data_IF_185215825482
#
_entry.id   IF_185215825482
#
_cell.length_a   1.000
_cell.length_b   1.000
_cell.length_c   1.000
_cell.angle_alpha   90.00
_cell.angle_beta   90.00
_cell.angle_gamma   90.00
#
_symmetry.space_group_name_H-M   'P 1'
#
loop_
_entity.id
_entity.type
_entity.pdbx_description
1 polymer ?
#
# COMPACT_ATOMS: atom_id res chain seq x y z
N UNK A 1 61.06 -41.75 39.91
CA UNK A 1 60.31 -40.20 39.97
C UNK A 1 59.79 -39.94 38.80
N UNK A 2 58.64 -40.37 38.46
CA UNK A 2 57.82 -39.97 37.04
C UNK A 2 56.60 -38.70 37.46
N UNK A 3 57.06 -37.39 36.92
CA UNK A 3 56.19 -36.46 37.06
C UNK A 3 55.40 -36.30 35.54
N UNK A 4 54.19 -36.31 36.47
CA UNK A 4 52.87 -36.74 35.13
C UNK A 4 52.76 -35.02 35.10
N UNK A 5 53.13 -34.53 33.96
CA UNK A 5 52.14 -32.97 33.25
C UNK A 5 50.67 -32.80 32.81
N UNK A 6 50.12 -32.81 33.74
CA UNK A 6 48.56 -31.91 33.12
C UNK A 6 48.65 -30.82 31.96
N UNK A 7 48.24 -30.72 31.03
CA UNK A 7 47.55 -30.43 29.95
C UNK A 7 46.32 -29.60 30.45
N UNK A 8 45.88 -28.18 30.55
CA UNK A 8 44.74 -27.83 30.75
C UNK A 8 44.03 -27.35 29.46
N UNK A 9 43.36 -28.31 28.44
CA UNK A 9 42.50 -27.58 27.59
C UNK A 9 41.75 -26.36 27.69
N UNK A 10 42.17 -25.21 27.65
CA UNK A 10 41.14 -23.57 27.54
C UNK A 10 40.26 -23.99 26.45
N UNK A 11 38.91 -23.96 26.65
CA UNK A 11 37.95 -24.23 25.22
C UNK A 11 37.18 -22.25 25.94
N UNK A 12 37.76 -22.08 24.26
CA UNK A 12 37.50 -20.89 23.98
C UNK A 12 36.35 -20.98 23.40
N UNK A 13 35.08 -20.55 24.07
CA UNK A 13 33.57 -20.12 23.44
C UNK A 13 33.54 -18.73 22.59
N UNK A 14 33.67 -19.07 21.86
CA UNK A 14 33.58 -17.81 20.69
C UNK A 14 31.51 -17.40 20.89
N UNK A 15 31.40 -16.89 21.43
CA UNK A 15 30.06 -15.92 21.56
C UNK A 15 30.06 -15.27 20.19
N UNK A 16 29.51 -15.92 19.30
CA UNK A 16 28.69 -15.44 17.82
C UNK A 16 27.61 -14.43 18.23
N UNK A 17 27.63 -13.06 18.17
CA UNK A 17 26.82 -12.13 18.23
C UNK A 17 25.81 -12.05 16.73
N UNK A 18 24.34 -12.89 16.82
CA UNK A 18 23.60 -12.62 15.54
C UNK A 18 23.42 -11.62 15.13
N UNK A 19 23.79 -10.18 14.53
CA UNK A 19 23.08 -9.16 13.96
C UNK A 19 21.74 -9.12 13.48
N UNK A 20 20.85 -8.63 14.24
CA UNK A 20 19.56 -8.82 13.38
C UNK A 20 19.39 -7.69 12.38
N UNK A 21 19.52 -8.73 11.01
CA UNK A 21 19.41 -7.82 9.92
C UNK A 21 18.07 -6.98 10.15
N UNK A 22 18.19 -5.49 9.72
CA UNK A 22 17.00 -4.49 9.60
C UNK A 22 15.93 -5.17 8.60
N UNK A 23 14.66 -5.42 8.83
CA UNK A 23 13.81 -5.83 7.80
C UNK A 23 14.03 -4.55 6.37
N UNK A 24 13.45 -4.93 5.06
CA UNK A 24 13.50 -4.11 4.05
C UNK A 24 12.55 -3.31 4.27
N UNK A 25 12.61 -2.11 3.81
CA UNK A 25 11.61 -0.69 4.24
C UNK A 25 9.93 -1.21 3.45
N UNK A 26 10.30 -1.97 2.30
CA UNK A 26 8.70 -2.34 1.94
C UNK A 26 8.51 -3.59 2.93
N UNK A 27 8.98 -4.35 3.44
CA UNK A 27 8.60 -5.19 4.38
C UNK A 27 8.03 -4.41 5.92
N UNK A 28 8.74 -3.89 6.14
CA UNK A 28 8.12 -2.69 7.64
C UNK A 28 7.08 -1.77 6.86
N UNK A 29 7.28 -1.51 5.79
CA UNK A 29 5.97 -0.79 5.23
C UNK A 29 4.87 -1.85 5.26
N UNK A 30 4.41 -2.68 5.00
CA UNK A 30 3.65 -4.01 4.48
C UNK A 30 3.14 -4.61 5.83
N UNK A 31 3.60 -4.28 6.48
CA UNK A 31 4.17 -4.91 8.50
C UNK A 31 3.01 -4.11 8.69
N UNK A 32 3.34 -2.93 8.54
CA UNK A 32 2.43 -1.06 9.71
C UNK A 32 1.26 -1.12 9.00
N UNK A 33 1.18 -1.74 7.70
CA UNK A 33 -0.19 -1.95 7.21
C UNK A 33 -1.30 -2.94 7.54
N UNK A 34 -0.33 -4.17 7.66
CA UNK A 34 -1.10 -5.03 8.10
C UNK A 34 -1.59 -5.04 9.61
N UNK A 35 -0.85 -4.14 10.66
CA UNK A 35 -1.66 -3.68 11.63
C UNK A 35 -2.82 -2.88 11.68
N UNK A 36 -3.44 -2.51 10.51
CA UNK A 36 -4.28 -1.51 10.56
C UNK A 36 -6.06 -2.72 10.39
N UNK A 37 -5.55 -4.33 10.11
CA UNK A 37 -6.64 -5.22 10.00
C UNK A 37 -7.75 -4.85 10.45
N UNK A 38 -8.75 -4.61 9.45
CA UNK A 38 -10.57 -4.50 9.98
C UNK A 38 -10.78 -3.26 10.46
N UNK A 39 -9.62 -2.31 10.28
CA UNK A 39 -9.88 -0.46 11.02
C UNK A 39 -10.28 -0.07 9.32
N UNK A 40 -11.10 0.86 9.69
CA UNK A 40 -11.59 2.02 8.71
C UNK A 40 -11.26 3.50 9.24
N UNK A 41 -10.72 4.61 8.35
CA UNK A 41 -10.49 5.35 8.62
C UNK A 41 -11.25 6.77 7.48
N UNK A 42 -11.70 7.89 8.46
CA UNK A 42 -12.19 8.99 7.59
C UNK A 42 -11.11 9.91 6.47
N UNK A 43 -11.38 10.53 5.36
CA UNK A 43 -9.82 11.12 4.77
C UNK A 43 -10.28 12.37 4.56
N UNK A 44 -9.31 13.36 4.04
CA UNK A 44 -9.39 14.98 3.10
C UNK A 44 -9.12 14.81 2.26
N UNK A 45 -9.42 15.27 1.19
CA UNK A 45 -8.26 15.49 0.08
C UNK A 45 -7.35 16.56 0.75
N UNK A 46 -6.22 16.37 0.43
CA UNK A 46 -5.04 17.40 0.84
C UNK A 46 -4.12 18.05 -0.19
N UNK A 47 -4.09 17.55 -1.33
CA UNK A 47 -4.02 18.11 -2.90
C UNK A 47 -4.30 17.36 -3.98
N UNK A 48 -5.23 18.35 -4.95
CA UNK A 48 -6.28 18.18 -6.00
C UNK A 48 -6.10 19.49 -7.41
N UNK A 49 -4.67 18.82 -7.87
CA UNK A 49 -4.13 19.95 -8.86
C UNK A 49 -4.04 19.16 -10.33
N UNK A 50 -4.30 20.11 -11.03
CA UNK A 50 -5.27 21.14 -11.16
C UNK A 50 -6.75 20.40 -10.49
N UNK A 51 -7.37 21.35 -9.82
CA UNK A 51 -8.50 21.18 -9.84
C UNK A 51 -9.57 20.86 -10.58
N UNK A 52 -10.57 19.39 -11.12
CA UNK A 52 -11.21 19.61 -12.16
C UNK A 52 -12.59 19.86 -11.34
N UNK A 53 -13.69 20.47 -12.49
CA UNK A 53 -14.83 21.10 -11.76
C UNK A 53 -15.88 19.90 -11.31
N UNK A 54 -15.83 18.80 -12.01
CA UNK A 54 -16.55 17.90 -11.81
C UNK A 54 -15.73 16.34 -11.11
N UNK A 55 -14.48 16.70 -10.06
CA UNK A 55 -14.31 15.32 -9.52
C UNK A 55 -14.87 15.18 -8.49
N UNK A 56 -15.28 13.56 -8.82
CA UNK A 56 -16.06 12.87 -7.84
C UNK A 56 -15.93 12.51 -6.39
N UNK A 57 -14.62 13.10 -6.28
CA UNK A 57 -14.31 12.68 -4.97
C UNK A 57 -14.27 14.12 -4.08
N UNK A 58 -14.16 15.52 -4.56
CA UNK A 58 -14.68 16.45 -3.74
C UNK A 58 -16.40 16.48 -3.53
N UNK A 59 -16.56 17.15 -2.15
CA UNK A 59 -17.66 17.11 -1.07
C UNK A 59 -18.32 15.74 -0.76
N UNK A 60 -17.50 14.79 -1.37
CA UNK A 60 -18.06 13.10 -0.78
C UNK A 60 -17.25 12.81 0.52
N UNK A 61 -17.84 12.06 1.18
CA UNK A 61 -16.92 11.49 2.37
C UNK A 61 -15.95 10.06 2.18
N UNK A 62 -14.82 10.59 2.21
CA UNK A 62 -13.83 9.39 2.06
C UNK A 62 -13.62 8.76 3.36
N UNK A 63 -13.56 7.34 2.47
CA UNK A 63 -13.66 6.13 3.95
C UNK A 63 -12.15 5.21 3.22
N UNK A 64 -11.14 4.90 3.57
CA UNK A 64 -10.78 3.83 3.37
C UNK A 64 -11.10 2.63 4.78
N UNK A 65 -10.91 1.10 3.81
CA UNK A 65 -11.04 0.07 5.42
C UNK A 65 -9.88 -1.05 4.88
N UNK A 66 -8.86 -1.52 5.84
CA UNK A 66 -8.25 -2.17 5.58
C UNK A 66 -8.67 -3.45 5.84
N UNK A 67 -9.56 -3.75 5.38
CA UNK A 67 -10.24 -5.12 5.15
C UNK A 67 -10.00 -6.21 4.94
N UNK A 68 -8.99 -6.83 4.64
CA UNK A 68 -8.76 -8.19 4.28
C UNK A 68 -6.97 -8.57 4.20
N UNK A 69 -6.33 -9.19 5.27
CA UNK A 69 -5.65 -9.32 5.42
C UNK A 69 -4.94 -10.69 5.10
N UNK A 70 -4.34 -11.12 4.78
CA UNK A 70 -3.51 -12.42 4.45
C UNK A 70 -2.11 -12.36 4.13
N UNK A 71 -1.92 -13.39 4.36
CA UNK A 71 0.08 -14.15 3.86
C UNK A 71 0.04 -13.25 2.92
N UNK A 72 1.28 -12.18 2.94
CA UNK A 72 1.86 -11.24 1.11
C UNK A 72 0.40 -10.64 0.52
N UNK A 73 -0.65 -9.87 1.16
CA UNK A 73 -1.85 -9.78 0.68
C UNK A 73 -2.54 -8.94 1.49
N UNK A 74 -3.21 -7.40 0.99
CA UNK A 74 -3.64 -6.96 1.98
C UNK A 74 -4.54 -5.70 0.51
N UNK A 75 -6.19 -5.72 1.16
CA UNK A 75 -7.51 -5.27 0.10
C UNK A 75 -7.66 -4.22 1.04
N UNK A 76 -7.60 -2.91 0.55
CA UNK A 76 -7.94 -1.74 1.34
C UNK A 76 -9.21 -1.34 -0.03
N UNK A 77 -9.99 -1.54 0.34
CA UNK A 77 -11.50 -0.42 -0.22
C UNK A 77 -11.37 0.68 0.00
N UNK A 78 -11.67 2.06 -1.14
CA UNK A 78 -11.48 2.72 -0.46
C UNK A 78 -13.14 3.52 -1.24
N UNK A 79 -13.84 3.99 -0.28
CA UNK A 79 -15.07 4.48 -0.44
C UNK A 79 -15.57 5.99 -0.64
N UNK A 80 -16.37 6.18 -1.69
CA UNK A 80 -16.31 7.87 -1.91
C UNK A 80 -17.66 8.19 -2.24
N UNK A 81 -18.47 8.44 -0.88
CA UNK A 81 -19.91 8.90 -0.74
C UNK A 81 -20.31 7.02 -0.53
N UNK A 82 -21.39 6.83 -1.20
CA UNK A 82 -21.99 5.60 -1.95
C UNK A 82 -21.31 4.92 -2.66
N UNK A 83 -20.60 5.27 -3.50
CA UNK A 83 -19.71 4.26 -4.80
C UNK A 83 -18.90 3.85 -3.55
N UNK A 84 -18.60 1.98 -3.64
CA UNK A 84 -17.87 1.43 -3.71
C UNK A 84 -17.49 0.69 -4.61
N UNK A 85 -16.88 1.66 -6.06
CA UNK A 85 -16.12 0.61 -6.83
C UNK A 85 -14.48 -0.05 -6.46
N UNK A 86 -13.98 0.62 -5.76
CA UNK A 86 -12.30 1.02 -5.80
C UNK A 86 -12.07 -0.31 -4.53
N UNK A 87 -11.16 -0.97 -4.76
CA UNK A 87 -10.17 -1.33 -3.89
C UNK A 87 -8.65 -1.98 -4.01
N UNK A 88 -7.83 -1.27 -2.75
CA UNK A 88 -5.92 -0.84 -3.67
C UNK A 88 -5.86 -2.60 -3.33
N UNK A 89 -5.53 -2.82 -3.79
CA UNK A 89 -4.68 -4.55 -3.65
C UNK A 89 -3.41 -4.25 -3.53
N UNK A 90 -3.11 -4.31 -2.41
CA UNK A 90 -0.78 -4.37 -2.05
C UNK A 90 -0.64 -5.92 -2.25
N UNK A 91 0.23 -6.28 -2.42
CA UNK A 91 0.82 -7.21 -2.39
C UNK A 91 2.34 -7.16 -2.76
N UNK A 92 2.38 -8.48 -1.42
CA UNK A 92 4.07 -8.82 -1.42
C UNK A 92 4.80 -9.86 -2.35
N UNK A 93 5.78 -9.14 -3.04
CA UNK A 93 7.21 -10.14 -4.00
C UNK A 93 8.09 -10.33 -3.41
N UNK A 94 8.34 -10.59 -2.46
CA UNK A 94 9.83 -10.61 -1.91
C UNK A 94 10.13 -9.50 -1.20
N UNK A 95 11.39 -8.54 -1.35
CA UNK A 95 11.61 -7.25 -1.54
C UNK A 95 10.73 -6.29 -1.73
N UNK A 96 9.56 -6.24 -2.68
CA UNK A 96 9.24 -5.58 -3.52
C UNK A 96 7.34 -5.66 -3.27
N UNK A 97 6.66 -4.41 -3.46
CA UNK A 97 5.26 -4.49 -3.64
C UNK A 97 4.77 -3.68 -4.46
N UNK A 98 3.61 -4.45 -4.73
CA UNK A 98 2.83 -4.46 -5.87
C UNK A 98 1.54 -3.45 -5.49
N UNK A 99 1.15 -2.70 -6.35
CA UNK A 99 -0.30 -2.37 -5.98
C UNK A 99 -1.01 -2.23 -7.07
N UNK A 100 -2.28 -2.77 -7.07
CA UNK A 100 -3.09 -2.94 -8.28
C UNK A 100 -4.20 -2.54 -7.71
N UNK A 101 -5.26 -1.38 -8.23
CA UNK A 101 -6.44 -1.14 -8.56
C UNK A 101 -7.86 -1.97 -9.01
N UNK A 102 -8.18 -2.21 -8.22
CA UNK A 102 -9.22 -3.31 -8.48
C UNK A 102 -10.60 -2.19 -8.48
N UNK A 103 -11.11 -2.20 -9.77
CA UNK A 103 -12.73 -1.79 -10.18
C UNK A 103 -13.63 -2.43 -10.67
N UNK A 104 -14.50 -2.24 -9.97
CA UNK A 104 -15.92 -3.03 -9.90
C UNK A 104 -17.06 -2.00 -9.78
N UNK A 105 -18.24 -2.39 -11.03
CA UNK A 105 -19.59 -1.87 -10.91
C UNK A 105 -20.17 -2.85 -9.92
N UNK A 106 -21.31 -2.18 -9.67
CA UNK A 106 -22.43 -2.24 -8.65
C UNK A 106 -22.87 -3.82 -8.40
N UNK A 107 -23.14 -4.41 -10.02
CA UNK A 107 -23.31 -5.98 -9.69
C UNK A 107 -22.12 -6.94 -9.46
N UNK A 108 -21.16 -6.14 -9.45
CA UNK A 108 -19.39 -6.66 -9.41
C UNK A 108 -18.48 -7.32 -9.99
N UNK A 109 -19.02 -6.97 -11.37
CA UNK A 109 -18.39 -7.36 -12.38
C UNK A 109 -17.31 -6.24 -12.67
N UNK A 110 -15.83 -6.47 -13.05
CA UNK A 110 -14.85 -5.60 -13.30
C UNK A 110 -15.46 -4.95 -14.22
N UNK A 111 -14.68 -3.43 -14.03
CA UNK A 111 -14.67 -2.09 -15.02
C UNK A 111 -13.57 -2.70 -16.03
N UNK A 112 -13.89 -1.40 -17.24
CA UNK A 112 -12.67 -1.54 -17.93
C UNK A 112 -11.75 -1.47 -17.90
N UNK A 113 -11.46 -0.22 -17.08
CA UNK A 113 -10.47 0.45 -16.20
C UNK A 113 -10.08 -0.30 -14.91
N UNK A 114 -9.71 -1.64 -14.69
CA UNK A 114 -9.62 -2.35 -13.56
C UNK A 114 -7.86 -3.04 -13.27
N UNK A 115 -7.62 -3.44 -12.12
CA UNK A 115 -6.10 -4.05 -12.41
C UNK A 115 -4.80 -2.82 -12.74
N UNK A 116 -4.81 -1.68 -12.73
CA UNK A 116 -3.68 -1.35 -13.04
C UNK A 116 -3.19 -0.65 -11.81
N UNK A 117 -1.82 -0.18 -12.25
CA UNK A 117 -0.87 -0.24 -11.01
C UNK A 117 0.11 -0.49 -11.45
N UNK A 118 1.37 -0.74 -10.61
CA UNK A 118 2.80 -1.21 -10.92
C UNK A 118 3.65 -1.69 -9.34
N UNK A 119 4.95 -1.99 -9.70
CA UNK A 119 5.47 -2.67 -8.73
C UNK A 119 6.74 -1.33 -8.46
N UNK A 120 6.84 -1.30 -6.78
CA UNK A 120 7.87 -0.64 -6.31
C UNK A 120 8.94 -0.77 -7.34
N UNK A 121 9.81 0.27 -7.73
CA UNK A 121 11.13 0.10 -8.44
C UNK A 121 12.55 0.43 -7.78
N UNK A 122 12.09 1.33 -6.64
CA UNK A 122 13.30 1.72 -5.55
C UNK A 122 12.47 0.86 -4.15
N UNK A 123 13.86 1.10 -3.54
CA UNK A 123 13.23 0.66 -1.77
C UNK A 123 12.41 1.30 -1.06
N UNK A 124 12.09 2.60 -1.68
CA UNK A 124 11.12 3.52 -0.90
C UNK A 124 11.77 4.00 0.83
N UNK A 125 11.10 4.03 1.56
CA UNK A 125 11.10 3.57 2.94
C UNK A 125 10.10 3.17 3.61
N UNK A 126 10.31 2.79 5.54
CA UNK A 126 9.38 2.13 6.01
C UNK A 126 8.01 2.66 6.22
N UNK A 127 7.78 3.91 5.72
CA UNK A 127 6.09 4.77 5.96
C UNK A 127 6.23 4.80 4.51
N UNK A 128 6.92 5.49 3.16
CA UNK A 128 6.09 5.18 1.70
C UNK A 128 7.10 4.50 0.93
N UNK A 129 6.02 4.11 0.17
CA UNK A 129 5.87 4.04 -1.12
C UNK A 129 5.63 3.81 -2.41
N UNK A 130 6.62 3.93 -3.67
CA UNK A 130 5.72 4.03 -4.91
C UNK A 130 5.38 3.37 -5.91
N UNK A 131 4.72 3.68 -6.41
CA UNK A 131 4.16 2.46 -7.29
C UNK A 131 4.06 3.48 -8.89
N UNK A 132 5.28 3.33 -9.72
CA UNK A 132 4.97 3.80 -11.42
C UNK A 132 4.28 2.72 -11.95
N UNK A 133 3.40 3.59 -12.79
CA UNK A 133 2.41 2.30 -13.74
C UNK A 133 3.50 1.39 -14.56
N UNK A 134 3.29 0.22 -14.82
CA UNK A 134 3.83 -0.85 -15.10
C UNK A 134 3.11 -1.15 -16.75
N UNK A 135 3.63 -1.90 -17.04
CA UNK A 135 3.34 -1.86 -18.66
C UNK A 135 2.23 -2.87 -18.78
N UNK A 136 1.57 -3.32 -18.05
CA UNK A 136 0.73 -3.69 -18.71
C UNK A 136 -0.95 -2.54 -17.97
N UNK A 137 -0.80 -1.63 -17.38
CA UNK A 137 -1.38 -0.16 -16.85
C UNK A 137 -1.31 0.45 -17.88
N UNK A 138 0.09 0.68 -19.01
CA UNK A 138 0.61 1.81 -19.75
C UNK A 138 -0.44 0.86 -20.98
N UNK A 139 0.05 -0.16 -21.58
CA UNK A 139 -1.01 -0.65 -22.47
C UNK A 139 -2.81 -0.82 -22.07
N UNK A 140 -3.19 -0.62 -20.95
CA UNK A 140 -4.52 -0.56 -20.54
C UNK A 140 -5.03 0.88 -21.04
N UNK A 141 -4.33 1.82 -20.72
CA UNK A 141 -4.64 3.46 -20.49
C UNK A 141 -4.31 3.84 -22.29
N UNK A 142 -3.72 2.92 -22.69
CA UNK A 142 -3.22 3.66 -24.29
C UNK A 142 -4.23 2.82 -25.05
N UNK A 143 -5.00 1.53 -24.77
CA UNK A 143 -6.07 1.56 -25.65
C UNK A 143 -7.44 1.87 -25.29
N UNK A 144 -7.76 2.51 -23.89
CA UNK A 144 -8.93 3.12 -23.64
C UNK A 144 -8.54 4.38 -23.83
N UNK A 145 -7.64 5.02 -24.31
CA UNK A 145 -7.81 6.65 -25.00
C UNK A 145 -7.72 7.53 -23.49
N UNK A 146 -6.68 6.15 -22.30
CA UNK A 146 -6.48 8.02 -21.47
C UNK A 146 -4.61 7.64 -21.29
N UNK A 147 -3.73 7.82 -22.39
CA UNK A 147 -2.40 7.85 -22.34
C UNK A 147 -1.77 9.13 -21.44
N UNK A 148 -2.44 9.61 -21.02
CA UNK A 148 -2.09 10.46 -20.32
C UNK A 148 -1.75 10.14 -18.74
N UNK A 149 -2.41 8.62 -18.25
CA UNK A 149 -1.42 8.29 -17.34
C UNK A 149 -0.54 7.31 -17.10
N UNK A 150 -0.43 7.21 -18.53
CA UNK A 150 1.24 6.05 -18.46
C UNK A 150 1.99 6.58 -18.16
N UNK A 151 2.20 7.61 -17.03
CA UNK A 151 2.83 8.38 -16.51
C UNK A 151 2.70 8.56 -15.23
N UNK A 152 1.47 7.82 -14.72
CA UNK A 152 1.01 7.98 -13.11
C UNK A 152 2.16 7.09 -12.48
N UNK A 153 2.24 7.89 -11.16
CA UNK A 153 3.25 7.00 -10.11
C UNK A 153 1.99 7.32 -8.81
N UNK A 154 1.68 5.99 -8.47
CA UNK A 154 1.00 6.22 -7.08
C UNK A 154 1.97 5.81 -6.00
N UNK A 155 1.73 6.91 -4.61
CA UNK A 155 2.73 6.57 -3.60
C UNK A 155 1.47 6.06 -2.28
N UNK A 156 1.55 5.35 -1.48
CA UNK A 156 0.81 5.06 -0.04
C UNK A 156 2.19 5.35 0.92
N UNK A 157 1.71 6.44 2.14
CA UNK A 157 1.85 6.21 3.31
C UNK A 157 1.80 5.80 4.17
N UNK A 158 2.14 5.46 5.17
CA UNK A 158 1.98 5.06 6.59
C UNK A 158 2.30 5.54 7.94
N UNK A 159 1.85 6.33 8.43
CA UNK A 159 2.20 6.65 9.44
C UNK A 159 1.44 6.05 10.85
N UNK A 160 1.83 4.77 11.52
CA UNK A 160 0.66 4.53 12.36
C UNK A 160 0.42 5.42 13.86
N UNK A 161 -0.91 5.08 13.63
CA UNK A 161 -1.43 6.02 15.21
C UNK A 161 -1.83 7.27 14.58
N UNK A 162 -1.38 7.85 13.87
CA UNK A 162 -1.19 9.27 12.85
C UNK A 162 -1.95 9.52 11.37
N UNK A 163 -2.00 8.94 10.79
CA UNK A 163 -2.02 8.89 9.22
C UNK A 163 -1.92 7.71 7.79
N UNK A 164 -2.72 7.91 7.16
CA UNK A 164 -2.63 6.88 6.13
C UNK A 164 -2.27 7.92 5.14
N UNK A 165 -1.76 7.68 3.92
CA UNK A 165 -2.15 8.44 2.69
C UNK A 165 -1.87 8.04 1.31
N UNK A 166 -2.91 8.25 0.27
CA UNK A 166 -2.86 8.01 -0.96
C UNK A 166 -3.03 8.98 -1.91
N UNK A 167 -1.85 8.83 -2.23
CA UNK A 167 -1.44 10.22 -3.69
C UNK A 167 -1.42 9.29 -5.11
N UNK A 168 -1.18 10.19 -6.07
CA UNK A 168 -1.54 10.29 -7.15
C UNK A 168 -0.80 11.17 -8.11
N UNK A 169 0.09 10.94 -8.52
CA UNK A 169 1.25 11.73 -9.15
C UNK A 169 1.71 12.04 -10.66
N UNK A 170 1.26 12.76 -11.60
CA UNK A 170 2.30 12.40 -12.88
C UNK A 170 2.52 14.06 -13.22
N UNK A 171 3.08 14.42 -14.65
CA UNK A 171 3.30 15.79 -15.08
C UNK A 171 2.20 16.47 -15.37
N UNK A 172 2.53 17.62 -14.42
CA UNK A 172 0.77 18.27 -14.29
C UNK A 172 -0.60 17.80 -13.45
N UNK A 173 -0.05 17.23 -12.46
CA UNK A 173 -1.45 15.91 -11.91
C UNK A 173 -0.77 15.79 -10.36
N UNK A 174 -1.77 16.20 -9.08
CA UNK A 174 -1.61 16.18 -8.21
C UNK A 174 -2.37 15.65 -7.48
N UNK A 175 -2.91 14.46 -6.85
CA UNK A 175 -4.01 14.21 -6.18
C UNK A 175 -3.75 13.45 -5.03
N UNK A 176 -4.16 13.66 -3.61
CA UNK A 176 -3.23 13.55 -2.27
C UNK A 176 -4.90 13.42 -1.64
N UNK A 177 -5.27 11.79 -0.56
CA UNK A 177 -5.93 12.33 0.12
C UNK A 177 -5.53 11.46 1.36
N UNK A 178 -5.81 12.38 2.87
CA UNK A 178 -4.82 11.46 3.70
C UNK A 178 -6.33 11.04 4.66
N UNK A 179 -5.98 10.41 5.39
CA UNK A 179 -7.07 9.63 6.46
C UNK A 179 -6.25 9.79 8.00
N UNK A 180 -6.97 10.23 8.71
CA UNK A 180 -6.19 10.32 9.83
C UNK A 180 -6.73 9.02 10.88
N UNK A 181 -5.74 8.60 11.09
CA UNK A 181 -5.50 6.89 12.10
C UNK A 181 -5.80 7.09 13.30
N UNK A 182 -6.09 8.39 13.81
CA UNK A 182 -6.08 8.74 15.38
C UNK A 182 -7.58 7.95 16.00
N UNK A 183 -8.28 8.21 14.82
CA UNK A 183 -9.66 8.10 15.54
C UNK A 183 -10.44 6.95 14.24
N UNK A 184 -10.50 6.19 14.36
CA UNK A 184 -11.08 4.82 13.61
C UNK A 184 -12.34 4.87 14.20
N UNK A 185 -13.21 4.63 12.38
CA UNK A 185 -14.47 5.37 12.20
C UNK A 185 -15.07 3.56 12.04
N UNK A 186 -16.11 3.94 12.07
CA UNK A 186 -17.33 2.38 11.46
C UNK A 186 -16.88 1.54 10.14
N UNK A 187 -16.76 0.41 10.05
CA UNK A 187 -15.89 -0.31 8.90
C UNK A 187 -17.64 0.03 7.94
N UNK A 188 -17.23 0.23 6.68
CA UNK A 188 -18.09 0.81 6.11
C UNK A 188 -18.61 -0.71 5.19
N UNK A 189 -19.98 -1.01 4.46
CA UNK A 189 -19.94 -1.77 3.69
C UNK A 189 -19.32 -2.55 2.31
N UNK A 190 -19.31 -3.75 2.27
CA UNK A 190 -19.15 -4.12 1.35
C UNK A 190 -18.70 -3.91 -0.12
N UNK A 191 -16.91 -3.55 -0.38
CA UNK A 191 -16.79 -3.06 -1.55
C UNK A 191 -17.85 -3.66 -2.58
N UNK A 192 -17.95 -3.55 -3.82
CA UNK A 192 -18.76 -3.83 -4.87
C UNK A 192 -17.69 -5.18 -5.51
N UNK A 193 -18.19 -5.92 -5.84
CA UNK A 193 -17.72 -7.94 -6.05
C UNK A 193 -17.25 -8.29 -5.12
N UNK A 194 -17.21 -7.88 -3.48
CA UNK A 194 -16.14 -8.24 -2.63
C UNK A 194 -17.44 -8.96 -1.49
N UNK A 195 -17.22 -10.18 -0.86
CA UNK A 195 -18.14 -10.68 0.36
C UNK A 195 -17.56 -10.37 1.29
#
# INVERSE_FOLDING_TARGET
>A
MHTTRTALAALLCVSGSLACATPPPATTFFEQLSTLCGQAFEGRITANEPAAANDPFVGQRLVMHVRTCEPGRVLVPFHVGEDRSRTWVITKHGERLRLKHDHRHADGTEDELTQYGGDTTAPGSSSRQEFPADQSSIELFTRTNRAVSNTNVWAMEVHPGRMFAYELARPNRRFRVEFDMTTPVAAPPAPWGHK
#
